data_IF_640021618773
#
_entry.id   IF_640021618773
#
_cell.length_a   1.000
_cell.length_b   1.000
_cell.length_c   1.000
_cell.angle_alpha   90.00
_cell.angle_beta   90.00
_cell.angle_gamma   90.00
#
_symmetry.space_group_name_H-M   'P 1'
#
loop_
_entity.id
_entity.type
_entity.pdbx_description
1 polymer ?
#
# COMPACT_ATOMS: atom_id res chain seq x y z
N UNK A 1 -4.16 18.33 -14.97
CA UNK A 1 -3.18 17.85 -13.43
C UNK A 1 -2.66 16.67 -14.21
N UNK A 2 -1.52 16.41 -14.70
CA UNK A 2 -1.22 14.78 -14.96
C UNK A 2 -0.90 14.15 -13.52
N UNK A 3 -2.01 13.68 -13.36
CA UNK A 3 -2.18 12.86 -12.29
C UNK A 3 -1.52 11.36 -11.54
N UNK A 4 -0.41 11.75 -11.27
CA UNK A 4 0.75 10.08 -11.22
C UNK A 4 -0.08 9.64 -9.71
N UNK A 5 -0.18 8.44 -9.49
CA UNK A 5 -0.48 7.81 -8.77
C UNK A 5 0.44 6.81 -8.61
N UNK A 6 0.23 6.39 -7.02
CA UNK A 6 0.93 4.89 -6.73
C UNK A 6 0.58 3.76 -7.37
N UNK A 7 1.21 3.35 -8.12
CA UNK A 7 1.33 2.07 -8.57
C UNK A 7 1.17 0.76 -7.39
N UNK A 8 2.70 1.12 -6.45
CA UNK A 8 3.56 0.52 -6.19
C UNK A 8 4.95 0.56 -5.72
N UNK A 9 5.42 -0.22 -4.76
CA UNK A 9 6.97 -0.52 -4.45
C UNK A 9 7.83 -1.46 -5.27
N UNK A 10 8.93 -1.19 -5.57
CA UNK A 10 9.72 -2.26 -5.95
C UNK A 10 10.73 -2.46 -5.29
N UNK A 11 11.96 -3.39 -5.78
CA UNK A 11 13.27 -3.41 -5.54
C UNK A 11 14.01 -4.29 -6.60
N UNK A 12 13.09 -4.27 -7.90
CA UNK A 12 13.43 -5.05 -9.09
C UNK A 12 14.62 -3.78 -10.02
N UNK A 13 14.40 -2.56 -9.43
CA UNK A 13 14.86 -0.96 -9.73
C UNK A 13 15.58 -0.55 -8.77
N UNK A 14 16.80 -0.27 -8.76
CA UNK A 14 17.55 0.39 -7.83
C UNK A 14 17.61 1.84 -8.63
N UNK A 15 17.32 2.09 -9.51
CA UNK A 15 17.88 3.80 -10.44
C UNK A 15 16.38 4.59 -10.01
N UNK A 16 16.58 5.75 -9.58
CA UNK A 16 14.95 6.58 -10.05
C UNK A 16 15.45 7.17 -11.44
N UNK A 17 14.51 7.01 -12.35
CA UNK A 17 14.49 7.48 -13.73
C UNK A 17 14.33 8.91 -13.97
N UNK A 18 13.72 9.59 -12.45
CA UNK A 18 13.37 11.03 -12.67
C UNK A 18 14.97 11.79 -12.20
N UNK A 19 16.02 11.26 -11.36
CA UNK A 19 16.98 12.46 -10.85
C UNK A 19 18.54 11.51 -11.62
N UNK A 20 18.05 10.14 -12.21
CA UNK A 20 19.30 9.19 -12.39
C UNK A 20 19.97 8.61 -11.26
N UNK A 21 19.57 8.80 -9.84
CA UNK A 21 20.36 8.33 -8.73
C UNK A 21 20.11 6.84 -8.78
N UNK A 22 21.06 5.75 -8.82
CA UNK A 22 21.23 4.91 -8.54
C UNK A 22 21.30 4.13 -6.95
N UNK A 23 21.66 2.80 -6.99
CA UNK A 23 21.99 1.88 -5.51
C UNK A 23 20.48 2.33 -4.61
N UNK A 24 19.71 2.98 -5.05
CA UNK A 24 18.40 3.39 -4.23
C UNK A 24 17.94 1.47 -3.66
N UNK A 25 17.90 1.45 -2.73
CA UNK A 25 17.13 0.18 -1.67
C UNK A 25 15.62 0.03 -1.85
N UNK A 26 14.88 1.01 -2.50
CA UNK A 26 13.40 0.78 -2.92
C UNK A 26 13.30 1.89 -4.32
N UNK A 27 12.51 1.62 -4.60
CA UNK A 27 11.78 2.50 -5.84
C UNK A 27 10.27 2.55 -5.63
N UNK A 28 9.46 3.92 -5.67
CA UNK A 28 8.14 3.88 -6.05
C UNK A 28 7.78 3.47 -7.71
N UNK A 29 6.96 3.08 -7.69
CA UNK A 29 5.96 2.69 -9.08
C UNK A 29 5.11 3.60 -9.39
N UNK A 30 5.62 4.54 -10.13
CA UNK A 30 4.21 5.63 -10.33
C UNK A 30 3.49 5.14 -11.71
N UNK A 31 2.05 5.53 -12.18
CA UNK A 31 1.63 5.57 -12.97
C UNK A 31 0.65 6.79 -12.96
N UNK A 32 0.45 7.30 -14.64
CA UNK A 32 -0.43 7.71 -14.75
C UNK A 32 -1.77 7.40 -15.30
N UNK A 33 -3.04 8.24 -15.41
CA UNK A 33 -4.17 7.68 -16.03
C UNK A 33 -3.90 7.10 -17.22
N UNK A 34 -3.05 7.76 -18.11
CA UNK A 34 -2.71 7.55 -19.39
C UNK A 34 -1.83 6.31 -19.82
N UNK A 35 -1.68 5.61 -18.99
CA UNK A 35 -0.76 4.76 -18.45
C UNK A 35 0.76 4.58 -18.67
N UNK A 36 1.26 5.82 -18.78
CA UNK A 36 2.89 6.15 -18.13
C UNK A 36 3.27 5.43 -16.97
N UNK A 37 4.63 4.74 -16.86
CA UNK A 37 4.68 4.26 -15.52
C UNK A 37 5.92 5.25 -15.34
N UNK A 38 6.90 4.85 -13.97
CA UNK A 38 7.51 5.27 -14.06
C UNK A 38 8.63 5.18 -12.33
N UNK A 39 9.47 4.79 -12.31
CA UNK A 39 10.03 4.21 -11.23
C UNK A 39 10.86 5.65 -10.31
N UNK A 40 10.71 5.77 -9.17
CA UNK A 40 11.53 7.21 -8.65
C UNK A 40 11.65 6.48 -7.16
N UNK A 41 12.75 7.12 -6.26
CA UNK A 41 13.05 7.33 -5.28
C UNK A 41 12.35 8.53 -4.61
N UNK A 42 11.84 7.88 -3.10
CA UNK A 42 10.11 8.16 -2.25
C UNK A 42 10.68 9.58 -2.44
N UNK A 43 10.97 10.91 -2.36
CA UNK A 43 11.56 12.21 -2.60
C UNK A 43 11.05 12.41 -3.83
N UNK A 44 11.51 11.77 -5.03
CA UNK A 44 11.32 11.93 -6.54
C UNK A 44 9.80 12.22 -6.68
N UNK A 45 9.59 10.64 -6.04
CA UNK A 45 8.12 10.54 -6.12
C UNK A 45 7.06 11.30 -5.32
N UNK A 46 7.35 11.78 -4.44
CA UNK A 46 7.06 13.38 -3.34
C UNK A 46 6.71 14.32 -4.58
N UNK A 47 7.46 14.70 -5.15
CA UNK A 47 7.54 15.87 -6.01
C UNK A 47 6.77 15.78 -7.04
N UNK A 48 7.01 14.71 -7.84
CA UNK A 48 5.85 14.34 -9.08
C UNK A 48 4.74 14.36 -8.88
N UNK A 49 4.22 13.69 -7.65
CA UNK A 49 2.89 13.75 -6.81
C UNK A 49 2.22 14.93 -6.29
N UNK A 50 3.36 15.45 -5.64
CA UNK A 50 2.92 17.15 -5.24
C UNK A 50 2.74 16.94 -4.08
N UNK A 51 3.37 16.03 -3.25
CA UNK A 51 2.72 15.55 -1.72
C UNK A 51 4.39 15.84 -0.80
N UNK A 52 4.55 15.84 0.34
CA UNK A 52 5.37 15.73 1.30
C UNK A 52 5.79 14.54 0.93
N UNK A 53 7.38 14.74 1.35
CA UNK A 53 7.72 12.86 1.64
C UNK A 53 7.65 12.02 2.54
N UNK A 54 6.91 12.77 3.96
CA UNK A 54 6.82 12.36 4.80
C UNK A 54 5.39 11.07 4.46
N UNK A 55 4.20 11.98 4.13
CA UNK A 55 2.70 11.85 3.56
C UNK A 55 2.92 10.75 2.22
N UNK A 56 4.17 10.65 1.28
CA UNK A 56 4.50 9.95 0.27
C UNK A 56 4.88 8.36 1.24
N UNK A 57 5.63 8.42 1.92
CA UNK A 57 6.53 7.57 2.91
C UNK A 57 5.07 6.70 3.91
N UNK A 58 3.91 7.10 4.29
CA UNK A 58 2.77 7.22 4.74
C UNK A 58 1.80 6.33 3.89
N UNK A 59 1.57 6.77 2.76
CA UNK A 59 1.45 6.21 1.64
C UNK A 59 1.68 5.24 1.06
N UNK A 60 2.84 4.97 1.13
CA UNK A 60 3.79 3.79 0.80
C UNK A 60 3.42 2.47 1.49
N UNK A 61 4.17 2.81 2.93
CA UNK A 61 3.45 2.21 4.29
C UNK A 61 2.34 1.35 3.80
N UNK A 62 1.17 2.20 3.82
CA UNK A 62 -0.43 1.76 3.95
C UNK A 62 -0.47 0.85 2.76
N UNK A 63 0.08 1.13 1.53
CA UNK A 63 -0.29 0.18 0.36
C UNK A 63 0.67 -1.04 0.36
N UNK A 64 1.59 -1.05 0.90
CA UNK A 64 2.21 -2.29 1.73
C UNK A 64 1.74 -3.02 2.85
N UNK A 65 1.10 -2.49 3.28
CA UNK A 65 -0.03 -3.05 3.97
C UNK A 65 -0.91 -3.37 3.86
N UNK A 66 -1.11 -3.10 3.10
CA UNK A 66 -2.38 -3.22 1.93
C UNK A 66 -2.54 -4.97 0.68
N UNK A 67 -0.93 -4.55 0.30
CA UNK A 67 -0.41 -5.68 -0.17
C UNK A 67 -0.52 -7.17 0.56
N UNK A 68 0.30 -6.95 1.88
CA UNK A 68 0.53 -8.07 2.88
C UNK A 68 -1.06 -8.55 3.11
N UNK A 69 -1.86 -6.95 3.32
CA UNK A 69 -3.65 -7.38 3.79
C UNK A 69 -3.81 -8.64 2.74
N UNK A 70 -3.51 -8.49 1.59
CA UNK A 70 -3.78 -8.93 -0.09
C UNK A 70 -3.46 -10.48 -0.16
N UNK A 71 -2.23 -10.51 0.42
CA UNK A 71 -1.00 -11.56 0.43
C UNK A 71 -2.18 -13.04 1.53
N UNK A 72 -2.13 -12.56 2.76
CA UNK A 72 -2.73 -12.74 3.64
C UNK A 72 -3.81 -13.69 3.73
N UNK A 73 -4.30 -14.74 4.36
CA UNK A 73 -5.51 -15.73 4.45
C UNK A 73 -6.31 -15.07 5.29
N UNK A 74 -6.28 -13.91 5.54
CA UNK A 74 -7.22 -12.68 6.46
C UNK A 74 -8.97 -12.60 5.95
N UNK A 75 -8.85 -12.70 4.74
CA UNK A 75 -10.29 -13.06 4.28
C UNK A 75 -10.93 -14.19 4.68
N UNK A 76 -9.94 -15.46 4.41
CA UNK A 76 -10.89 -16.67 4.77
C UNK A 76 -10.86 -16.85 6.14
N UNK A 77 -9.58 -16.69 6.92
CA UNK A 77 -10.09 -16.36 8.59
C UNK A 77 -10.99 -16.06 8.92
N UNK A 78 -11.60 -14.63 8.45
CA UNK A 78 -12.36 -13.04 8.69
C UNK A 78 -13.69 -14.40 8.34
N UNK A 79 -13.52 -14.55 7.21
CA UNK A 79 -14.87 -15.66 7.09
C UNK A 79 -15.27 -16.68 7.73
N UNK A 80 -14.17 -17.82 8.11
CA UNK A 80 -14.42 -18.86 8.60
C UNK A 80 -14.97 -18.12 9.97
N UNK A 81 -14.53 -17.10 10.69
CA UNK A 81 -14.59 -16.80 12.01
C UNK A 81 -16.13 -15.83 11.84
N UNK A 82 -16.33 -15.40 11.23
CA UNK A 82 -17.56 -14.34 11.36
C UNK A 82 -18.84 -14.76 10.61
N UNK A 83 -18.00 -16.16 9.42
CA UNK A 83 -19.54 -16.27 8.48
C UNK A 83 -19.66 -15.36 7.67
N UNK A 84 -18.75 -14.11 7.40
CA UNK A 84 -19.09 -13.09 6.57
C UNK A 84 -17.84 -13.29 5.33
N UNK A 85 -18.00 -11.94 4.38
CA UNK A 85 -16.58 -11.54 3.92
C UNK A 85 -16.52 -10.17 5.03
N UNK A 86 -15.26 -9.73 4.73
CA UNK A 86 -14.39 -8.67 5.17
C UNK A 86 -15.64 -7.27 4.71
N UNK A 87 -15.79 -7.22 3.27
CA UNK A 87 -16.51 -6.43 2.72
C UNK A 87 -17.95 -6.43 3.13
N UNK A 88 -18.72 -7.57 3.45
CA UNK A 88 -20.23 -7.79 3.86
C UNK A 88 -20.05 -7.16 5.13
N UNK A 89 -18.99 -7.47 6.18
CA UNK A 89 -19.00 -7.02 7.75
C UNK A 89 -18.67 -5.19 7.44
N UNK A 90 -17.58 -5.03 6.55
CA UNK A 90 -17.55 -2.82 6.53
C UNK A 90 -18.91 -2.45 6.02
N UNK A 91 -19.48 -3.16 5.14
CA UNK A 91 -20.71 -2.40 4.88
C UNK A 91 -22.13 -2.53 5.52
N UNK A 92 -21.97 -3.28 6.22
CA UNK A 92 -23.54 -3.56 7.47
C UNK A 92 -22.97 -2.24 8.04
N UNK A 93 -21.72 -1.72 8.70
CA UNK A 93 -21.77 -0.29 9.28
C UNK A 93 -20.59 0.29 9.25
N UNK A 94 -20.68 1.48 9.38
CA UNK A 94 -19.70 2.29 8.99
C UNK A 94 -18.27 2.23 10.27
N UNK A 95 -18.67 1.75 11.46
CA UNK A 95 -17.82 1.31 12.60
C UNK A 95 -17.24 -0.25 12.47
N UNK A 96 -17.14 -0.22 11.29
CA UNK A 96 -17.13 -1.90 11.09
C UNK A 96 -15.41 -1.81 10.35
N UNK A 97 -15.62 -0.95 9.82
CA UNK A 97 -13.84 -0.40 9.23
C UNK A 97 -12.82 -0.79 10.36
N UNK A 98 -13.12 -0.08 10.95
CA UNK A 98 -12.06 0.03 12.56
C UNK A 98 -12.03 -0.72 13.41
N UNK A 99 -13.06 -1.98 13.58
CA UNK A 99 -13.41 -3.13 13.95
C UNK A 99 -12.74 -4.37 12.93
N UNK A 100 -12.71 -4.20 11.42
CA UNK A 100 -11.91 -4.82 10.73
C UNK A 100 -10.23 -4.67 10.51
N UNK A 101 -10.00 -3.78 10.71
CA UNK A 101 -8.73 -2.92 10.71
C UNK A 101 -8.16 -3.61 12.11
N UNK A 102 -8.83 -3.83 13.45
CA UNK A 102 -8.09 -3.95 15.05
C UNK A 102 -8.19 -5.57 14.91
N UNK A 103 -8.58 -5.95 14.00
CA UNK A 103 -9.17 -7.73 13.67
C UNK A 103 -7.80 -7.97 12.84
N UNK A 104 -7.82 -7.39 11.95
CA UNK A 104 -6.50 -7.24 11.18
C UNK A 104 -5.41 -7.28 11.66
N UNK A 105 -5.30 -5.98 12.17
CA UNK A 105 -3.79 -6.25 12.83
C UNK A 105 -3.32 -7.05 14.20
N UNK A 106 -4.36 -7.61 14.96
CA UNK A 106 -4.19 -8.91 15.36
C UNK A 106 -3.76 -9.88 15.07
N UNK A 107 -4.37 -10.14 13.76
CA UNK A 107 -4.14 -11.01 12.97
C UNK A 107 -2.90 -11.31 12.70
N UNK A 108 -2.45 -10.30 12.15
CA UNK A 108 -0.88 -10.24 11.48
C UNK A 108 -0.42 -10.30 12.93
N UNK A 109 0.03 -9.60 13.76
CA UNK A 109 0.81 -10.12 14.98
C UNK A 109 0.45 -10.86 15.61
N UNK A 110 -0.63 -12.51 15.49
CA UNK A 110 -0.40 -13.45 15.41
C UNK A 110 0.36 -14.25 14.39
N UNK A 111 0.66 -13.92 13.05
CA UNK A 111 1.09 -14.77 12.28
C UNK A 111 2.58 -14.42 12.42
N UNK A 112 3.52 -13.26 13.27
CA UNK A 112 4.75 -12.85 12.96
C UNK A 112 4.94 -11.79 12.73
N UNK A 113 4.06 -10.96 11.52
CA UNK A 113 3.84 -10.22 10.68
C UNK A 113 4.18 -8.37 11.92
N UNK A 114 4.74 -7.65 11.21
CA UNK A 114 4.99 -6.62 12.44
C UNK A 114 4.23 -5.41 10.76
N UNK A 115 2.80 -4.85 11.37
CA UNK A 115 1.78 -4.24 11.17
C UNK A 115 2.36 -2.55 11.76
#
# INVERSE_FOLDING_TARGET
MSGWFIKGITDESTRCDVCGKMELKRVVHLVTGDGDELYAGTTCAARKVGVKAADMNRAVKSYMTRLEIARCDFPDYFRRTFNMSVEQFIRSAPVNREVAERIYRRYMAAEGFTV
#
